data_IF_368418441865
#
_entry.id   IF_368418441865
#
_cell.length_a   1.000
_cell.length_b   1.000
_cell.length_c   1.000
_cell.angle_alpha   90.00
_cell.angle_beta   90.00
_cell.angle_gamma   90.00
#
_symmetry.space_group_name_H-M   'P 1'
#
loop_
_entity.id
_entity.type
_entity.pdbx_description
1 polymer ?
#
# COMPACT_ATOMS: atom_id res chain seq x y z
N UNK A 1 -57.41 -55.89 33.78
CA UNK A 1 -55.46 -56.18 34.74
C UNK A 1 -55.67 -54.60 34.98
N UNK A 2 -55.93 -53.98 36.46
CA UNK A 2 -54.48 -54.68 37.26
C UNK A 2 -53.95 -53.02 37.89
N UNK A 3 -54.61 -52.11 38.71
CA UNK A 3 -54.18 -51.19 39.94
C UNK A 3 -52.91 -50.62 40.08
N UNK A 4 -52.90 -49.27 40.82
CA UNK A 4 -51.60 -48.96 41.42
C UNK A 4 -50.85 -47.41 40.33
N UNK A 5 -51.23 -46.58 41.32
CA UNK A 5 -50.11 -45.65 42.06
C UNK A 5 -48.77 -46.05 42.27
N UNK A 6 -47.93 -45.41 42.19
CA UNK A 6 -48.18 -43.69 43.33
C UNK A 6 -46.65 -42.65 42.31
N UNK A 7 -47.17 -41.50 42.65
CA UNK A 7 -45.31 -40.48 42.83
C UNK A 7 -44.07 -41.13 42.73
N UNK A 8 -43.38 -40.36 42.26
CA UNK A 8 -41.59 -40.37 43.04
C UNK A 8 -40.83 -39.84 42.27
N UNK A 9 -40.39 -38.08 42.47
CA UNK A 9 -39.38 -37.97 43.57
C UNK A 9 -38.00 -37.50 42.14
N UNK A 10 -37.41 -36.37 41.72
CA UNK A 10 -36.32 -35.86 42.03
C UNK A 10 -35.13 -36.65 40.99
N UNK A 11 -34.60 -35.54 39.99
CA UNK A 11 -33.11 -36.30 39.49
C UNK A 11 -32.44 -34.67 38.84
N UNK A 12 -32.58 -33.56 39.89
CA UNK A 12 -30.55 -33.54 39.62
C UNK A 12 -30.57 -32.74 38.40
N UNK A 13 -30.25 -31.34 39.13
CA UNK A 13 -28.80 -30.50 38.83
C UNK A 13 -28.86 -30.14 36.62
N UNK A 14 -28.93 -29.12 36.45
CA UNK A 14 -28.00 -28.30 35.96
C UNK A 14 -27.99 -27.05 36.15
N UNK A 15 -27.57 -26.13 37.28
CA UNK A 15 -26.81 -24.67 37.21
C UNK A 15 -26.22 -25.01 36.06
N UNK A 16 -26.27 -24.43 35.23
CA UNK A 16 -25.58 -23.49 33.92
C UNK A 16 -25.49 -22.39 34.47
N UNK A 17 -23.95 -22.60 35.64
CA UNK A 17 -23.31 -21.30 35.22
C UNK A 17 -22.87 -20.95 33.96
N UNK A 18 -24.08 -20.00 33.15
CA UNK A 18 -23.69 -19.61 32.33
C UNK A 18 -22.68 -18.27 32.66
N UNK A 19 -21.57 -18.57 32.46
CA UNK A 19 -20.24 -17.52 32.52
C UNK A 19 -20.40 -16.83 31.83
N UNK A 20 -20.97 -15.42 31.39
CA UNK A 20 -20.66 -14.29 31.25
C UNK A 20 -19.28 -13.75 31.38
N UNK A 21 -17.97 -14.34 30.60
CA UNK A 21 -17.19 -13.56 31.01
C UNK A 21 -17.09 -12.31 30.25
N UNK A 22 -17.56 -11.03 31.69
CA UNK A 22 -17.03 -9.95 30.75
C UNK A 22 -15.75 -9.85 30.33
N UNK A 23 -15.25 -10.17 28.25
CA UNK A 23 -14.41 -9.47 29.02
C UNK A 23 -14.53 -8.19 28.69
N UNK A 24 -13.16 -7.56 29.37
CA UNK A 24 -12.96 -6.08 29.58
C UNK A 24 -12.72 -5.73 28.15
N UNK A 25 -13.50 -5.16 27.84
CA UNK A 25 -13.86 -4.62 26.27
C UNK A 25 -12.61 -3.13 27.30
N UNK A 26 -11.26 -3.05 26.58
CA UNK A 26 -10.23 -2.39 27.14
C UNK A 26 -10.63 -1.02 26.02
N UNK A 27 -11.35 0.00 26.11
CA UNK A 27 -11.49 0.81 25.45
C UNK A 27 -10.03 1.52 25.59
N UNK A 28 -8.83 0.92 25.08
CA UNK A 28 -7.63 1.52 25.18
C UNK A 28 -8.19 2.02 23.60
N UNK A 29 -8.67 3.08 23.28
CA UNK A 29 -8.40 4.37 22.12
C UNK A 29 -6.79 4.47 22.13
N UNK A 30 -6.13 3.92 21.02
CA UNK A 30 -4.59 4.56 20.62
C UNK A 30 -4.63 6.15 21.01
N UNK A 31 -3.93 6.11 22.18
CA UNK A 31 -3.66 7.48 22.04
C UNK A 31 -2.90 8.19 21.47
N UNK A 32 -3.51 9.22 20.71
CA UNK A 32 -2.97 9.79 19.11
C UNK A 32 -1.20 9.99 19.66
N UNK A 33 -0.37 9.87 20.44
CA UNK A 33 0.86 9.63 20.47
C UNK A 33 1.72 8.39 19.94
N UNK A 34 0.66 7.16 20.33
CA UNK A 34 0.98 5.64 19.72
C UNK A 34 0.75 5.58 18.40
N UNK A 35 -0.10 6.42 17.85
CA UNK A 35 -0.27 6.21 16.67
C UNK A 35 0.72 7.02 15.66
N UNK A 36 1.18 8.22 16.10
CA UNK A 36 2.08 9.06 15.77
C UNK A 36 3.57 8.24 15.51
N UNK A 37 3.79 7.65 17.04
CA UNK A 37 5.30 6.67 16.50
C UNK A 37 4.90 5.77 16.14
N UNK A 38 4.02 4.66 15.45
CA UNK A 38 3.85 4.08 14.76
C UNK A 38 4.12 4.53 13.27
N UNK A 39 3.23 6.03 12.85
CA UNK A 39 3.83 6.57 11.74
C UNK A 39 5.32 6.85 11.40
N UNK A 40 5.59 7.38 12.25
CA UNK A 40 7.38 8.04 12.52
C UNK A 40 8.32 6.48 11.90
N UNK A 41 8.12 5.51 12.31
CA UNK A 41 8.65 4.09 12.65
C UNK A 41 8.43 3.66 10.54
N UNK A 42 7.59 3.60 10.63
CA UNK A 42 6.96 3.26 8.93
C UNK A 42 7.50 4.35 7.98
N UNK A 43 7.93 5.62 8.54
CA UNK A 43 8.40 6.43 7.63
C UNK A 43 9.91 6.14 7.56
N UNK A 44 10.69 6.24 8.44
CA UNK A 44 11.94 5.62 8.67
C UNK A 44 12.42 4.81 7.97
N UNK A 45 11.47 3.80 7.99
CA UNK A 45 11.69 2.43 7.39
C UNK A 45 11.25 2.23 5.97
N UNK A 46 10.63 3.24 5.36
CA UNK A 46 10.63 3.52 3.90
C UNK A 46 11.91 4.02 3.08
N UNK A 47 12.37 5.11 4.21
CA UNK A 47 13.06 6.12 3.87
C UNK A 47 14.80 5.18 3.54
N UNK A 48 14.63 4.25 4.51
CA UNK A 48 15.88 2.95 4.32
C UNK A 48 16.22 2.40 3.20
N UNK A 49 14.76 1.77 2.70
CA UNK A 49 14.64 1.17 1.59
C UNK A 49 14.68 1.96 0.66
N UNK A 50 14.18 3.24 0.38
CA UNK A 50 14.43 4.41 -1.09
C UNK A 50 15.84 4.18 -1.10
N UNK A 51 16.50 4.41 0.19
CA UNK A 51 17.97 4.63 -0.08
C UNK A 51 18.75 3.78 -0.61
N UNK A 52 17.82 2.37 -0.11
CA UNK A 52 19.06 0.98 -0.94
C UNK A 52 18.17 0.68 -2.17
N UNK A 53 17.33 1.12 -2.37
CA UNK A 53 16.81 1.37 -4.22
C UNK A 53 17.35 2.16 -4.60
N UNK A 54 18.16 3.40 -4.16
CA UNK A 54 18.66 4.36 -4.83
C UNK A 54 19.83 3.80 -5.56
N UNK A 55 20.02 3.63 -6.80
CA UNK A 55 21.27 3.15 -7.74
C UNK A 55 21.97 4.70 -7.45
N UNK A 56 23.62 4.55 -7.65
CA UNK A 56 24.15 5.91 -7.79
C UNK A 56 23.48 6.91 -9.07
N UNK A 57 22.79 8.08 -8.82
CA UNK A 57 21.97 8.78 -9.62
C UNK A 57 23.45 9.15 -10.39
N UNK A 58 23.15 8.82 -11.64
CA UNK A 58 24.32 9.45 -12.50
C UNK A 58 24.41 11.02 -12.73
N UNK A 59 25.47 11.43 -12.50
CA UNK A 59 25.26 13.22 -13.02
C UNK A 59 24.64 13.69 -14.32
N UNK A 60 23.67 14.55 -13.07
CA UNK A 60 22.36 15.14 -13.93
C UNK A 60 22.64 16.25 -14.60
N UNK A 61 23.63 16.03 -15.46
CA UNK A 61 24.42 17.11 -16.54
C UNK A 61 25.11 16.03 -17.74
N UNK A 62 25.20 14.50 -16.90
CA UNK A 62 25.37 14.03 -18.35
C UNK A 62 24.28 13.89 -19.39
N UNK A 63 24.20 14.14 -20.45
CA UNK A 63 23.95 14.06 -21.90
C UNK A 63 22.96 12.19 -21.94
N UNK A 64 24.09 11.46 -21.33
CA UNK A 64 23.68 9.98 -21.17
C UNK A 64 23.18 10.16 -19.74
N UNK A 65 21.65 9.54 -19.90
CA UNK A 65 20.47 8.63 -19.43
C UNK A 65 21.52 7.79 -18.23
N UNK A 66 21.56 7.77 -16.75
CA UNK A 66 22.56 6.55 -15.90
C UNK A 66 21.79 5.23 -15.94
N UNK A 67 21.11 4.22 -17.01
CA UNK A 67 20.48 3.06 -16.71
C UNK A 67 19.44 3.08 -18.11
N UNK A 68 19.14 1.30 -18.03
CA UNK A 68 17.72 1.19 -18.95
C UNK A 68 16.56 1.86 -18.84
N UNK A 69 16.38 1.99 -19.55
CA UNK A 69 14.59 2.77 -19.89
C UNK A 69 13.81 1.77 -19.03
N UNK A 70 13.05 2.88 -17.88
CA UNK A 70 12.09 2.02 -17.26
C UNK A 70 10.62 2.16 -17.65
N UNK A 71 10.46 3.40 -17.76
CA UNK A 71 8.94 3.83 -18.94
C UNK A 71 9.31 4.26 -19.59
N UNK A 72 7.99 4.80 -20.32
CA UNK A 72 7.94 5.99 -21.51
C UNK A 72 6.64 6.66 -21.34
N UNK A 73 6.28 7.98 -21.71
CA UNK A 73 4.92 8.29 -22.15
C UNK A 73 4.77 8.91 -23.09
N UNK A 74 3.99 9.18 -24.06
CA UNK A 74 3.80 10.05 -25.08
C UNK A 74 2.64 10.60 -25.30
N UNK A 75 2.37 12.07 -25.09
CA UNK A 75 1.52 12.96 -25.87
C UNK A 75 1.44 13.41 -26.81
N UNK A 76 0.77 12.95 -27.98
CA UNK A 76 0.65 13.99 -29.18
C UNK A 76 -1.13 14.48 -29.63
N UNK A 77 -1.06 15.37 -30.18
CA UNK A 77 -2.37 15.81 -30.70
C UNK A 77 -2.94 16.87 -29.96
N UNK A 78 -1.79 17.67 -28.84
CA UNK A 78 -2.03 18.53 -28.19
C UNK A 78 -1.01 20.12 -28.53
N UNK A 79 -1.28 20.90 -27.49
CA UNK A 79 0.13 22.22 -27.98
C UNK A 79 0.96 21.78 -27.45
N UNK A 80 1.17 20.86 -26.88
CA UNK A 80 2.84 20.60 -26.30
C UNK A 80 3.15 18.86 -26.49
N UNK A 81 3.21 18.71 -27.56
CA UNK A 81 3.79 17.36 -27.88
C UNK A 81 4.83 16.87 -27.28
N UNK A 82 4.74 15.94 -26.36
CA UNK A 82 6.05 15.26 -25.82
C UNK A 82 5.99 13.83 -25.80
N UNK A 83 7.59 13.35 -25.25
CA UNK A 83 7.95 12.31 -25.71
C UNK A 83 9.06 12.37 -23.93
N UNK A 84 8.28 11.85 -22.44
CA UNK A 84 8.81 11.47 -21.49
C UNK A 84 9.52 10.17 -21.34
N UNK A 85 10.63 10.27 -20.70
CA UNK A 85 11.25 8.73 -20.63
C UNK A 85 11.97 8.99 -18.88
N UNK A 86 11.27 7.78 -18.57
CA UNK A 86 11.94 7.55 -16.86
C UNK A 86 12.63 6.11 -17.03
N UNK A 87 14.26 6.82 -16.49
CA UNK A 87 14.98 5.97 -16.29
C UNK A 87 15.09 5.23 -15.29
N UNK A 88 15.53 3.75 -14.99
CA UNK A 88 16.15 2.98 -13.80
C UNK A 88 16.89 3.86 -12.60
N UNK A 89 17.79 4.76 -12.84
CA UNK A 89 17.80 5.45 -12.01
C UNK A 89 16.99 6.97 -11.15
N UNK A 90 16.15 6.95 -11.50
CA UNK A 90 15.03 8.02 -11.20
C UNK A 90 14.99 9.16 -12.45
N UNK A 91 16.21 9.35 -12.81
CA UNK A 91 16.66 10.74 -13.92
C UNK A 91 14.59 10.60 -14.68
N UNK A 92 14.82 11.98 -15.44
CA UNK A 92 13.52 11.78 -16.49
C UNK A 92 14.15 12.86 -17.75
N UNK A 93 14.14 12.05 -19.07
CA UNK A 93 14.22 13.05 -19.64
C UNK A 93 12.77 13.66 -20.93
N UNK A 94 12.41 14.56 -20.86
CA UNK A 94 11.31 15.51 -21.36
C UNK A 94 11.20 16.06 -22.59
N UNK A 95 11.39 15.64 -23.29
CA UNK A 95 11.74 15.70 -25.21
C UNK A 95 10.52 16.29 -25.61
N UNK A 96 10.47 17.68 -26.40
CA UNK A 96 9.80 18.26 -27.37
C UNK A 96 9.87 17.12 -28.32
N UNK A 97 8.14 17.22 -28.72
CA UNK A 97 7.58 16.03 -30.32
C UNK A 97 6.85 17.54 -31.06
N UNK A 98 7.31 17.22 -32.37
CA UNK A 98 6.88 18.00 -33.80
C UNK A 98 6.65 17.07 -34.65
N UNK A 99 5.53 16.79 -35.52
CA UNK A 99 5.05 16.00 -36.69
C UNK A 99 5.82 16.28 -37.75
N UNK A 100 7.10 15.15 -38.25
CA UNK A 100 7.55 14.78 -39.26
C UNK A 100 6.91 14.62 -40.47
N UNK A 101 6.15 15.12 -41.41
CA UNK A 101 5.22 14.52 -42.54
C UNK A 101 4.14 13.59 -41.85
N UNK A 102 3.47 12.44 -42.17
CA UNK A 102 2.24 12.15 -42.02
C UNK A 102 2.71 10.89 -41.33
N UNK A 103 2.24 11.18 -39.87
CA UNK A 103 2.12 10.38 -38.56
C UNK A 103 3.47 9.70 -38.26
N UNK A 104 4.73 10.87 -37.86
CA UNK A 104 5.77 10.48 -37.59
C UNK A 104 6.22 11.59 -36.81
N UNK A 105 6.37 11.74 -35.26
CA UNK A 105 7.15 12.52 -34.54
C UNK A 105 8.71 12.25 -34.19
N UNK A 106 9.19 13.70 -34.64
CA UNK A 106 10.69 14.09 -34.19
C UNK A 106 10.56 14.30 -32.90
N UNK A 107 11.48 13.84 -31.82
CA UNK A 107 11.60 14.15 -30.40
C UNK A 107 13.26 14.02 -30.21
N UNK A 108 13.21 15.61 -29.55
CA UNK A 108 14.73 15.77 -29.25
C UNK A 108 14.88 17.28 -28.48
#
# INVERSE_FOLDING_TARGET
MRRLIPLLCLGVTSIGLSSCRVVPSSNDKPSGSASIEQLERRINQLEQKLQELRSPAGDPDSKTPAGPLRSLTLRIGTEDDRLRMYWADGQMSNLICSEEGKGVWACG
#
